data_IF_221631139718
#
_entry.id   IF_221631139718
#
_cell.length_a   1.000
_cell.length_b   1.000
_cell.length_c   1.000
_cell.angle_alpha   90.00
_cell.angle_beta   90.00
_cell.angle_gamma   90.00
#
_symmetry.space_group_name_H-M   'P 1'
#
loop_
_entity.id
_entity.type
_entity.pdbx_description
1 polymer ?
#
# COMPACT_ATOMS: atom_id res chain seq x y z
N UNK A 1 -12.54 14.04 15.82
CA UNK A 1 -11.69 13.45 14.29
C UNK A 1 -11.78 14.43 13.45
N UNK A 2 -10.53 13.86 12.64
CA UNK A 2 -10.05 15.04 11.14
C UNK A 2 -11.63 14.83 10.12
N UNK A 3 -11.48 16.02 9.34
CA UNK A 3 -12.28 15.59 8.06
C UNK A 3 -11.89 14.55 7.14
N UNK A 4 -10.93 14.35 7.32
CA UNK A 4 -10.16 13.06 6.68
C UNK A 4 -11.15 11.74 7.05
N UNK A 5 -10.89 11.38 8.71
CA UNK A 5 -11.61 10.39 9.27
C UNK A 5 -12.98 10.24 8.73
N UNK A 6 -13.37 11.27 9.37
CA UNK A 6 -15.01 11.39 9.06
C UNK A 6 -15.29 11.52 7.37
N UNK A 7 -14.57 11.28 6.64
CA UNK A 7 -15.02 11.33 5.12
C UNK A 7 -14.91 9.57 4.66
N UNK A 8 -13.69 8.96 5.63
CA UNK A 8 -13.18 7.08 5.19
C UNK A 8 -14.34 6.78 5.91
N UNK A 9 -14.60 6.93 7.21
CA UNK A 9 -15.26 6.37 7.78
C UNK A 9 -17.27 6.61 7.22
N UNK A 10 -17.41 7.42 6.23
CA UNK A 10 -18.45 7.35 5.65
C UNK A 10 -18.41 6.75 4.71
N UNK A 11 -17.45 6.38 4.19
CA UNK A 11 -17.41 5.47 2.45
C UNK A 11 -17.26 3.97 3.01
N UNK A 12 -16.51 3.41 3.98
CA UNK A 12 -16.62 2.52 4.21
C UNK A 12 -17.75 1.90 5.09
N UNK A 13 -18.44 2.94 5.72
CA UNK A 13 -19.70 2.27 6.21
C UNK A 13 -20.69 1.65 5.35
N UNK A 14 -20.72 2.86 4.44
CA UNK A 14 -22.02 2.20 2.81
C UNK A 14 -22.03 1.38 2.39
N UNK A 15 -21.06 0.37 3.12
CA UNK A 15 -20.49 -1.46 2.69
C UNK A 15 -19.38 -1.80 1.78
N UNK A 16 -19.66 -2.80 1.72
CA UNK A 16 -18.35 -3.80 1.70
C UNK A 16 -17.96 -3.19 -0.32
N UNK A 17 -16.62 -2.14 -0.57
CA UNK A 17 -16.31 -2.46 -1.46
C UNK A 17 -15.76 -4.25 -1.76
N UNK A 18 -15.92 -4.74 -2.90
CA UNK A 18 -15.42 -5.88 -3.27
C UNK A 18 -13.95 -5.82 -3.48
N UNK A 19 -13.09 -5.29 -2.86
CA UNK A 19 -11.94 -4.69 -2.98
C UNK A 19 -11.27 -5.82 -3.03
N UNK A 20 -10.22 -6.37 -3.97
CA UNK A 20 -9.64 -7.23 -4.79
C UNK A 20 -8.20 -6.88 -4.07
N UNK A 21 -7.65 -7.78 -4.16
CA UNK A 21 -6.47 -7.88 -3.36
C UNK A 21 -5.25 -6.79 -4.98
N UNK A 22 -4.33 -5.91 -4.60
CA UNK A 22 -3.89 -5.10 -5.51
C UNK A 22 -3.35 -6.30 -6.46
N UNK A 23 -3.15 -5.58 -7.75
CA UNK A 23 -2.58 -5.95 -8.70
C UNK A 23 -0.94 -6.44 -8.37
N UNK A 24 -0.38 -5.60 -8.02
CA UNK A 24 1.48 -5.39 -7.53
C UNK A 24 0.96 -6.72 -6.40
N UNK A 25 0.71 -6.87 -5.57
CA UNK A 25 0.94 -7.80 -4.47
C UNK A 25 0.61 -9.13 -5.20
N UNK A 26 -0.60 -9.53 -6.21
CA UNK A 26 -1.48 -10.81 -6.54
C UNK A 26 0.13 -11.18 -8.07
N UNK A 27 0.61 -9.99 -8.52
CA UNK A 27 1.47 -10.20 -9.88
C UNK A 27 2.75 -10.93 -9.34
N UNK A 28 3.33 -10.02 -8.02
CA UNK A 28 4.34 -10.61 -7.12
C UNK A 28 4.37 -11.24 -6.19
N UNK A 29 3.53 -12.29 -5.64
CA UNK A 29 3.60 -13.11 -4.81
C UNK A 29 4.39 -14.43 -4.55
N UNK A 30 5.23 -14.05 -5.48
CA UNK A 30 6.81 -14.91 -5.37
C UNK A 30 8.04 -14.33 -4.86
N UNK A 31 8.09 -12.89 -5.18
CA UNK A 31 8.66 -12.09 -4.15
C UNK A 31 8.56 -11.78 -3.01
N UNK A 32 7.28 -11.98 -2.39
CA UNK A 32 6.40 -11.96 -0.62
C UNK A 32 7.73 -12.97 0.24
N UNK A 33 8.33 -12.82 1.33
CA UNK A 33 8.71 -13.67 2.20
C UNK A 33 7.23 -14.52 2.83
N UNK A 34 7.79 -15.94 3.26
CA UNK A 34 6.38 -16.66 3.79
C UNK A 34 7.00 -16.20 5.77
N UNK A 35 7.16 -15.59 5.61
CA UNK A 35 7.71 -15.12 7.30
C UNK A 35 7.99 -13.72 7.18
N UNK A 36 7.90 -12.90 8.39
CA UNK A 36 8.39 -11.39 8.74
C UNK A 36 7.83 -10.60 8.46
N UNK A 37 7.87 -9.19 8.95
CA UNK A 37 7.02 -8.22 9.51
C UNK A 37 6.66 -7.76 8.28
N UNK A 38 5.41 -6.78 7.61
CA UNK A 38 5.30 -6.24 6.61
C UNK A 38 4.09 -5.10 7.72
N UNK A 39 4.07 -4.06 6.55
CA UNK A 39 3.43 -3.08 6.77
C UNK A 39 2.53 -2.92 5.61
N UNK A 40 1.31 -2.77 5.88
CA UNK A 40 -0.33 -1.90 5.12
C UNK A 40 -0.26 -0.75 5.03
N UNK A 41 0.33 0.00 4.42
CA UNK A 41 -0.04 1.38 4.96
C UNK A 41 -1.55 1.98 3.93
N UNK A 42 -2.34 2.84 4.77
CA UNK A 42 -3.52 2.96 4.45
C UNK A 42 -4.26 1.85 3.99
N UNK A 43 -4.26 1.02 4.73
CA UNK A 43 -4.79 -0.33 4.27
C UNK A 43 -6.23 -0.44 4.23
N UNK A 44 -7.17 0.61 4.62
CA UNK A 44 -9.35 0.27 4.42
C UNK A 44 -9.48 -0.77 5.12
N UNK A 45 -9.89 -1.76 4.57
CA UNK A 45 -10.46 -2.75 4.94
C UNK A 45 -9.65 -3.67 4.79
N UNK A 46 -8.32 -4.27 4.45
CA UNK A 46 -7.15 -5.08 4.66
C UNK A 46 -6.92 -5.93 3.98
N UNK A 47 -8.17 -5.53 2.59
CA UNK A 47 -8.12 -6.97 1.70
C UNK A 47 -5.98 -7.41 1.66
N UNK A 48 -5.55 -6.97 1.09
CA UNK A 48 -3.85 -6.67 1.06
C UNK A 48 -3.36 -7.28 2.19
N UNK A 49 -3.48 -6.28 3.43
CA UNK A 49 -2.99 -7.08 4.44
C UNK A 49 -3.63 -8.33 4.77
N UNK A 50 -4.72 -8.76 4.88
CA UNK A 50 -5.17 -10.48 4.64
C UNK A 50 -4.39 -11.35 4.19
N UNK A 51 -4.33 -10.56 2.66
CA UNK A 51 -3.42 -11.45 1.75
C UNK A 51 -2.08 -11.70 2.16
N UNK A 52 -1.02 -10.98 2.50
CA UNK A 52 -0.06 -10.81 2.99
C UNK A 52 0.14 -12.17 4.64
N UNK A 53 -0.65 -11.67 5.24
CA UNK A 53 -1.12 -12.93 6.27
C UNK A 53 -1.10 -14.12 6.13
N UNK A 54 -2.32 -14.27 5.26
CA UNK A 54 -2.36 -15.48 4.48
C UNK A 54 -1.34 -16.23 3.65
N UNK A 55 -0.04 -15.56 3.60
CA UNK A 55 1.00 -16.22 3.18
C UNK A 55 2.18 -16.25 3.71
N UNK A 56 1.68 -16.11 5.25
CA UNK A 56 2.74 -16.30 6.62
C UNK A 56 3.47 -15.31 7.06
N UNK A 57 3.32 -14.14 6.65
CA UNK A 57 4.02 -12.38 7.11
C UNK A 57 3.01 -12.14 8.64
N UNK A 58 3.54 -11.34 9.59
CA UNK A 58 3.24 -10.77 10.45
C UNK A 58 2.70 -9.52 9.67
N UNK A 59 1.52 -8.59 10.22
CA UNK A 59 1.48 -8.10 9.11
C UNK A 59 0.54 -6.56 10.56
N UNK A 60 1.39 -5.50 10.46
CA UNK A 60 1.17 -4.23 10.53
C UNK A 60 -0.10 -3.31 9.31
N UNK A 61 -0.98 -3.15 10.02
CA UNK A 61 -1.74 -2.25 9.03
C UNK A 61 -2.78 -1.44 9.78
N UNK A 62 -2.38 0.00 9.10
CA UNK A 62 -2.44 1.42 9.52
C UNK A 62 -3.35 2.21 8.55
N UNK A 63 -4.38 2.27 9.22
CA UNK A 63 -5.43 3.67 8.05
C UNK A 63 -6.24 4.51 9.64
N UNK A 64 -6.61 5.44 9.34
CA UNK A 64 -7.30 6.54 9.54
C UNK A 64 -9.07 6.15 9.98
N UNK A 65 -9.40 5.97 9.09
CA UNK A 65 -11.00 5.29 9.45
C UNK A 65 -10.84 4.13 10.62
N UNK A 66 -11.41 4.44 11.34
CA UNK A 66 -11.99 3.31 12.61
C UNK A 66 -13.11 2.48 11.95
N UNK A 67 -13.74 2.64 10.80
CA UNK A 67 -14.99 1.66 10.56
C UNK A 67 -14.11 0.85 9.85
N UNK A 68 -13.05 0.87 8.82
CA UNK A 68 -12.26 0.21 8.12
C UNK A 68 -11.54 -0.83 8.90
N UNK A 69 -10.94 -0.19 9.97
CA UNK A 69 -9.72 -0.98 11.02
C UNK A 69 -10.32 -2.32 11.54
N UNK A 70 -11.93 -1.57 12.34
CA UNK A 70 -12.84 -2.85 12.81
C UNK A 70 -13.15 -3.90 11.94
N UNK A 71 -13.54 -3.68 10.70
CA UNK A 71 -13.61 -4.45 9.70
C UNK A 71 -13.03 -5.27 9.51
N UNK A 72 -11.38 -4.95 9.56
CA UNK A 72 -10.38 -5.97 9.56
C UNK A 72 -10.52 -6.51 10.44
N UNK A 73 -9.98 -5.90 11.86
CA UNK A 73 -9.52 -6.85 13.16
C UNK A 73 -10.51 -7.92 13.15
N UNK A 74 -11.68 -8.16 12.68
CA UNK A 74 -13.12 -8.65 12.61
C UNK A 74 -12.81 -9.97 11.82
N UNK A 75 -12.37 -9.73 10.28
CA UNK A 75 -11.87 -10.37 9.44
C UNK A 75 -10.91 -11.19 9.87
N UNK A 76 -9.54 -10.79 10.19
CA UNK A 76 -8.42 -11.03 10.84
C UNK A 76 -8.61 -12.24 11.95
N UNK A 77 -9.75 -12.51 12.74
CA UNK A 77 -10.07 -13.17 13.95
C UNK A 77 -10.67 -14.30 13.12
N UNK A 78 -11.33 -13.87 12.36
CA UNK A 78 -12.65 -14.75 12.01
C UNK A 78 -11.19 -16.01 11.53
N UNK A 79 -10.28 -15.65 10.33
CA UNK A 79 -9.51 -15.94 9.77
C UNK A 79 -8.44 -16.77 10.01
N UNK A 80 -7.92 -16.22 11.39
CA UNK A 80 -6.72 -16.65 12.71
C UNK A 80 -5.59 -16.11 11.87
N UNK A 81 -5.93 -14.62 11.17
CA UNK A 81 -4.45 -14.33 10.52
C UNK A 81 -3.65 -12.74 11.92
N UNK A 82 -2.10 -13.19 11.45
CA UNK A 82 -1.70 -12.39 12.23
C UNK A 82 -1.50 -11.09 11.72
N UNK A 83 -2.42 -9.99 12.02
CA UNK A 83 -2.55 -8.80 11.66
C UNK A 83 -3.12 -7.86 13.09
N UNK A 84 -2.19 -7.11 12.97
CA UNK A 84 -2.13 -5.82 13.82
C UNK A 84 -2.51 -4.69 13.19
N UNK A 85 -4.10 -4.15 13.44
CA UNK A 85 -4.76 -2.97 12.76
C UNK A 85 -4.61 -2.00 14.22
N UNK A 86 -4.27 -1.26 13.04
CA UNK A 86 -4.23 0.54 14.08
C UNK A 86 -5.18 1.56 13.47
N UNK A 87 -5.71 2.37 14.07
CA UNK A 87 -6.40 3.39 13.73
C UNK A 87 -5.66 5.13 13.80
N UNK A 88 -5.17 4.86 13.28
CA UNK A 88 -3.83 6.14 12.84
C UNK A 88 -3.79 6.79 11.77
N UNK A 89 -3.68 8.47 12.07
CA UNK A 89 -3.60 9.23 10.97
C UNK A 89 -1.88 9.24 10.59
N UNK A 90 -1.54 8.89 9.80
CA UNK A 90 0.15 8.30 9.31
C UNK A 90 0.72 9.92 9.26
N UNK A 91 2.07 9.91 9.93
CA UNK A 91 2.86 10.83 9.73
C UNK A 91 4.65 10.36 10.13
N UNK A 92 5.48 10.59 9.22
CA UNK A 92 6.53 10.15 9.31
C UNK A 92 7.73 9.86 10.67
N UNK A 93 7.21 10.16 11.67
CA UNK A 93 7.45 10.14 12.90
C UNK A 93 7.27 8.55 13.29
N UNK A 94 6.37 8.33 13.02
CA UNK A 94 5.66 6.87 13.17
C UNK A 94 6.60 5.49 12.93
N UNK A 95 7.25 5.50 11.72
CA UNK A 95 8.14 4.48 11.03
C UNK A 95 9.21 3.98 11.53
N UNK A 96 9.17 3.06 12.57
CA UNK A 96 10.50 2.54 12.87
C UNK A 96 11.71 2.44 11.48
N UNK A 97 13.00 2.31 12.02
CA UNK A 97 13.95 2.67 11.16
C UNK A 97 14.55 0.78 11.26
N UNK A 98 14.76 0.13 9.87
CA UNK A 98 14.96 -1.05 9.95
C UNK A 98 14.51 -2.19 10.16
N UNK A 99 13.16 -1.92 10.40
CA UNK A 99 11.96 -2.56 11.04
C UNK A 99 10.93 -3.60 9.99
N UNK A 100 10.63 -3.16 9.08
CA UNK A 100 9.89 -4.17 8.05
C UNK A 100 10.60 -4.61 6.91
N UNK A 101 10.37 -6.27 7.10
CA UNK A 101 10.69 -7.00 5.92
C UNK A 101 9.78 -6.66 4.13
N UNK A 102 8.82 -5.96 3.97
CA UNK A 102 8.20 -5.42 3.59
C UNK A 102 7.26 -4.58 3.78
N UNK A 103 7.45 -3.25 2.69
CA UNK A 103 6.21 -2.59 3.24
C UNK A 103 5.27 -1.91 2.05
N UNK A 104 4.08 -2.38 2.03
CA UNK A 104 2.93 -2.02 0.73
C UNK A 104 2.11 -1.09 0.87
N UNK A 105 1.79 -0.10 -0.33
CA UNK A 105 1.60 0.67 -0.16
C UNK A 105 0.21 1.28 -1.56
N UNK A 106 -0.87 0.80 -1.07
CA UNK A 106 -1.74 1.08 -2.79
C UNK A 106 -2.50 1.97 -2.70
N UNK A 107 -2.92 2.78 -3.68
CA UNK A 107 -4.12 3.56 -3.84
C UNK A 107 -3.59 4.80 -2.72
N UNK A 108 -2.88 5.23 -1.79
CA UNK A 108 -2.59 6.38 -1.13
C UNK A 108 -1.11 7.00 -1.95
N UNK A 109 -1.09 8.55 -1.32
CA UNK A 109 0.13 8.87 -2.03
C UNK A 109 0.34 10.52 -0.88
N UNK A 110 1.64 10.06 -0.18
CA UNK A 110 1.91 11.49 1.12
C UNK A 110 3.43 11.12 0.33
N UNK A 111 3.77 11.83 -1.00
CA UNK A 111 5.38 12.41 -0.29
C UNK A 111 6.57 12.45 0.48
N UNK A 112 5.57 13.38 1.66
CA UNK A 112 6.22 13.26 2.89
C UNK A 112 6.54 11.93 3.25
N UNK A 113 6.16 10.89 3.28
CA UNK A 113 6.26 9.38 3.72
C UNK A 113 7.70 8.75 3.10
N UNK A 114 8.14 8.95 2.43
CA UNK A 114 9.00 8.50 1.12
C UNK A 114 10.49 7.95 2.16
N UNK A 115 10.98 9.16 2.44
CA UNK A 115 12.25 9.13 3.91
C UNK A 115 12.05 8.05 4.66
N UNK A 116 10.56 8.35 5.10
CA UNK A 116 10.01 7.21 6.20
C UNK A 116 10.43 6.04 6.16
N UNK A 117 9.23 5.65 5.02
CA UNK A 117 9.27 4.54 4.16
C UNK A 117 10.79 3.99 3.73
N UNK A 118 11.17 4.14 3.35
CA UNK A 118 12.95 3.75 2.68
C UNK A 118 13.90 3.30 4.05
N UNK A 119 14.19 4.42 5.15
CA UNK A 119 14.44 3.77 6.56
C UNK A 119 13.63 2.90 7.56
N UNK A 120 12.36 2.83 7.36
CA UNK A 120 11.87 1.50 7.83
C UNK A 120 11.93 0.21 7.44
N UNK A 121 12.41 0.21 5.91
CA UNK A 121 12.93 -1.26 5.57
C UNK A 121 13.97 -1.50 6.21
N UNK A 122 14.25 -2.89 6.26
CA UNK A 122 15.55 -3.70 6.27
C UNK A 122 16.38 -3.57 5.51
N UNK A 123 17.83 -3.64 5.25
CA UNK A 123 18.42 -4.01 4.44
C UNK A 123 17.69 -6.00 3.58
N UNK A 124 18.06 -4.91 2.68
CA UNK A 124 17.27 -6.54 1.19
C UNK A 124 15.75 -6.12 1.53
N UNK A 125 14.72 -5.76 2.50
CA UNK A 125 13.50 -5.36 2.64
C UNK A 125 13.09 -5.11 1.55
N UNK A 126 11.85 -5.18 0.81
CA UNK A 126 10.91 -4.78 -0.37
C UNK A 126 9.85 -3.62 -0.09
N UNK A 127 9.79 -2.67 -1.04
CA UNK A 127 8.42 -1.90 -1.31
C UNK A 127 7.81 -2.31 -2.67
N UNK A 128 6.60 -2.37 -2.01
CA UNK A 128 5.68 -2.61 -2.94
C UNK A 128 4.59 -1.21 -3.45
N UNK A 129 5.13 -0.74 -4.14
CA UNK A 129 3.91 0.62 -4.23
C UNK A 129 2.88 0.82 -5.84
N UNK A 130 1.73 1.12 -5.37
CA UNK A 130 0.85 1.26 -6.89
C UNK A 130 -0.41 2.07 -6.41
N UNK A 131 -0.16 3.30 -7.69
CA UNK A 131 -1.20 4.20 -6.92
C UNK A 131 -1.51 5.07 -8.57
N UNK A 132 -2.17 5.64 -8.45
CA UNK A 132 -2.98 6.77 -9.80
C UNK A 132 -1.83 7.37 -10.43
N UNK A 133 -1.79 7.56 -11.81
CA UNK A 133 -0.82 8.83 -12.79
C UNK A 133 -1.61 9.71 -12.34
N UNK A 134 -1.02 10.81 -12.91
CA UNK A 134 -1.61 12.40 -13.50
C UNK A 134 -1.68 12.38 -14.88
N UNK A 135 -1.10 11.44 -15.83
CA UNK A 135 -1.78 11.69 -16.85
C UNK A 135 -2.76 10.37 -17.55
N UNK A 136 -3.10 9.69 -16.73
CA UNK A 136 -4.40 8.96 -16.85
C UNK A 136 -5.45 8.88 -17.68
N UNK A 137 -5.95 8.35 -18.53
CA UNK A 137 -6.90 8.54 -20.10
C UNK A 137 -7.89 7.92 -19.09
N UNK A 138 -8.03 6.64 -18.42
CA UNK A 138 -9.69 6.69 -17.60
C UNK A 138 -9.95 7.57 -16.23
N UNK A 139 -10.97 8.04 -16.57
CA UNK A 139 -11.89 9.00 -15.66
C UNK A 139 -11.94 7.90 -14.12
N UNK A 140 -11.29 7.64 -13.27
CA UNK A 140 -11.01 6.72 -12.28
C UNK A 140 -10.15 7.39 -11.06
N UNK A 141 -10.22 6.78 -10.23
CA UNK A 141 -9.06 7.23 -8.61
C UNK A 141 -9.96 9.09 -8.66
N UNK A 142 -8.58 9.35 -7.81
CA UNK A 142 -8.53 10.93 -7.50
C UNK A 142 -8.32 11.63 -8.78
N UNK A 143 -8.78 13.42 -8.24
CA UNK A 143 -8.96 13.92 -9.66
C UNK A 143 -7.63 15.15 -9.11
N UNK A 144 -7.39 15.01 -7.80
CA UNK A 144 -6.44 16.23 -7.22
C UNK A 144 -4.86 15.56 -7.44
N UNK A 145 -4.63 16.66 -8.02
CA UNK A 145 -3.18 16.20 -8.42
C UNK A 145 -2.21 16.20 -7.08
N UNK A 146 -1.92 16.20 -6.21
CA UNK A 146 -1.54 16.06 -5.23
C UNK A 146 -1.48 14.25 -5.04
N UNK A 147 -2.78 13.87 -5.01
CA UNK A 147 -2.68 12.26 -5.44
C UNK A 147 -2.45 11.59 -6.35
N UNK A 148 -1.54 11.71 -7.17
CA UNK A 148 -1.73 11.55 -8.64
C UNK A 148 0.02 11.58 -8.92
N UNK A 149 0.86 10.43 -9.14
CA UNK A 149 2.08 10.24 -9.45
C UNK A 149 2.21 11.01 -11.01
N UNK A 150 3.37 11.86 -10.73
CA UNK A 150 4.12 11.87 -12.24
C UNK A 150 4.75 11.08 -13.15
N UNK A 151 4.41 11.19 -14.09
CA UNK A 151 5.64 10.46 -15.14
C UNK A 151 7.43 10.27 -14.52
N UNK A 152 7.29 8.40 -14.18
CA UNK A 152 8.77 8.26 -13.70
C UNK A 152 8.64 8.59 -12.27
N UNK A 153 7.49 9.02 -11.13
CA UNK A 153 8.02 9.42 -10.23
C UNK A 153 8.30 8.33 -8.79
N UNK A 154 7.75 6.97 -9.10
CA UNK A 154 7.92 6.01 -8.46
C UNK A 154 9.82 5.77 -8.25
N UNK A 155 10.03 5.62 -9.68
CA UNK A 155 11.27 5.23 -10.00
C UNK A 155 12.83 6.34 -9.07
N UNK A 156 11.90 7.76 -9.27
CA UNK A 156 12.69 8.80 -8.40
C UNK A 156 12.55 8.83 -7.01
N UNK A 157 11.32 8.28 -6.70
CA UNK A 157 11.43 7.98 -5.39
C UNK A 157 11.75 7.53 -4.53
N UNK A 158 12.45 6.12 -5.36
CA UNK A 158 12.99 4.98 -4.60
C UNK A 158 14.56 4.69 -5.95
N UNK A 159 15.03 5.88 -5.64
CA UNK A 159 16.27 5.80 -6.92
C UNK A 159 17.09 5.23 -6.51
N UNK A 160 17.29 4.61 -4.93
CA UNK A 160 18.79 4.38 -4.53
C UNK A 160 18.27 2.70 -4.26
N UNK A 161 17.04 2.21 -4.12
CA UNK A 161 16.59 0.91 -4.54
C UNK A 161 16.88 -0.11 -5.88
N UNK A 162 16.91 -1.45 -5.73
CA UNK A 162 17.14 -2.39 -7.06
C UNK A 162 15.73 -2.26 -7.41
N UNK A 163 15.44 -1.88 -8.67
CA UNK A 163 13.83 -2.45 -9.12
C UNK A 163 14.01 -3.58 -9.39
N UNK A 164 12.69 -4.48 -8.98
CA UNK A 164 12.93 -5.51 -9.54
C UNK A 164 11.58 -5.36 -10.36
N UNK A 165 10.45 -4.51 -10.40
CA UNK A 165 9.07 -4.91 -11.49
C UNK A 165 9.03 -3.37 -11.79
N UNK A 166 8.58 -2.59 -12.42
CA UNK A 166 8.10 -0.98 -12.74
C UNK A 166 6.71 -1.90 -14.42
N UNK A 167 6.29 -0.79 -13.79
CA UNK A 167 4.88 -0.93 -14.59
C UNK A 167 4.10 0.53 -14.64
N UNK A 168 3.75 1.27 -15.67
CA UNK A 168 3.02 2.50 -15.85
C UNK A 168 2.06 2.04 -16.79
N UNK A 169 0.57 1.84 -16.27
CA UNK A 169 -0.53 1.65 -17.29
C UNK A 169 -1.20 3.21 -16.97
N UNK A 170 -0.86 4.32 -17.22
CA UNK A 170 -1.43 5.28 -17.21
C UNK A 170 -2.38 5.67 -18.16
N UNK A 171 -2.33 4.71 -19.90
CA UNK A 171 -2.61 4.96 -20.93
C UNK A 171 -3.98 3.98 -21.30
N UNK A 172 -3.93 2.96 -20.17
CA UNK A 172 -4.81 1.99 -20.21
C UNK A 172 -6.10 2.40 -19.59
N UNK A 173 -7.36 2.23 -20.89
CA UNK A 173 -8.33 2.50 -20.47
C UNK A 173 -9.02 1.28 -20.05
N UNK A 174 -8.82 0.34 -20.22
CA UNK A 174 -10.23 -0.89 -19.74
C UNK A 174 -10.15 -1.18 -18.28
N UNK A 175 -11.58 -0.63 -17.94
CA UNK A 175 -11.80 -0.52 -16.29
C UNK A 175 -11.76 -1.92 -15.75
N UNK A 176 -11.53 -3.01 -16.32
CA UNK A 176 -11.43 -4.13 -15.66
C UNK A 176 -10.35 -4.90 -15.62
N UNK A 177 -9.23 -3.92 -16.15
CA UNK A 177 -7.94 -4.05 -15.79
C UNK A 177 -7.31 -3.55 -14.36
N UNK A 178 -7.13 -4.08 -13.59
CA UNK A 178 -6.70 -3.36 -11.84
C UNK A 178 -5.70 -2.72 -12.16
N UNK A 179 -4.86 -2.66 -12.64
CA UNK A 179 -3.92 -1.54 -13.04
C UNK A 179 -4.40 -0.31 -14.13
N UNK A 180 -5.36 -0.58 -14.60
CA UNK A 180 -5.92 0.68 -15.09
C UNK A 180 -5.68 2.22 -14.54
N UNK A 181 -5.34 3.08 -15.59
CA UNK A 181 -4.44 4.36 -14.93
C UNK A 181 -3.39 4.49 -14.30
N UNK A 182 -3.08 3.50 -13.56
CA UNK A 182 -2.15 3.22 -12.61
C UNK A 182 -0.59 3.02 -12.86
N UNK A 183 0.19 3.48 -11.93
CA UNK A 183 1.52 2.70 -11.66
C UNK A 183 2.09 1.85 -10.65
N UNK A 184 2.66 1.55 -11.09
CA UNK A 184 3.51 0.10 -9.66
C UNK A 184 4.94 0.26 -9.36
N UNK A 185 5.53 0.36 -8.84
CA UNK A 185 7.02 -0.56 -8.29
C UNK A 185 7.11 -1.39 -7.45
N UNK A 186 8.30 -2.57 -7.51
CA UNK A 186 8.67 -3.30 -6.43
C UNK A 186 9.78 -2.72 -6.75
N UNK A 187 10.63 -2.98 -5.76
CA UNK A 187 12.37 -2.12 -5.26
C UNK A 187 12.45 -2.82 -3.88
N UNK A 188 14.03 -3.55 -3.93
CA UNK A 188 14.72 -4.28 -2.73
C UNK A 188 15.29 -2.78 -2.36
N UNK A 189 15.65 -2.24 -1.28
CA UNK A 189 16.59 -1.78 -0.06
C UNK A 189 17.73 -2.65 -0.08
N UNK A 190 18.93 -1.98 -0.91
CA UNK A 190 20.44 -2.61 -0.89
C UNK A 190 20.60 -3.13 0.47
N UNK A 191 21.06 -4.02 0.63
CA UNK A 191 21.44 -4.96 1.73
C UNK A 191 22.90 -4.22 2.58
N UNK A 192 23.48 -3.02 1.70
CA UNK A 192 24.45 -2.50 2.35
C UNK A 192 26.14 -3.32 1.91
N UNK A 193 26.90 -2.30 1.66
CA UNK A 193 28.56 -3.32 1.65
C UNK A 193 29.08 -2.80 3.12
#
# INVERSE_FOLDING_TARGET
MSDSQDKWDRIYARGSHNAKVAAILSRHTDLVQTSGLSLDIACGQGTNALALAALGMEVDAWDISAVAIEQLKDAAHRQRLAVNARIVDITPDMFPDNHYDLILNCHYLDRSLTTAITSALKPGGLVMFQTFTANKLADIGPSHQDYLLQPDELLSMFKDFETESYCDESQNVDRNDPLCGRAYLVARKPTGT
#
